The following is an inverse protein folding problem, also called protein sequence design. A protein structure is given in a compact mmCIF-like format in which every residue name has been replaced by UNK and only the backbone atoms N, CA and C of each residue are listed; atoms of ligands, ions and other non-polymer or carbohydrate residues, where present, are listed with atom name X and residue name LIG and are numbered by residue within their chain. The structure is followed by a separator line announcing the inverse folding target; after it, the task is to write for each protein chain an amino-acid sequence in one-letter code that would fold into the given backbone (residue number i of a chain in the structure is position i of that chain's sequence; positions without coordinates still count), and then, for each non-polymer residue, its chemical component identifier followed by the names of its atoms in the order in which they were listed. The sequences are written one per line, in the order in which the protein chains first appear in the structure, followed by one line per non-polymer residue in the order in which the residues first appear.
data_IF_854828098754
#
_entry.id   IF_854828098754
#
_cell.length_a   1.000
_cell.length_b   1.000
_cell.length_c   1.000
_cell.angle_alpha   90.00
_cell.angle_beta   90.00
_cell.angle_gamma   90.00
#
_symmetry.space_group_name_H-M   'P 1'
#
loop_
_entity.id
_entity.type
_entity.pdbx_description
1 polymer ?
#
# COMPACT_ATOMS: atom_id res chain seq x y z
N UNK A 1 -41.15 61.32 20.73
CA UNK A 1 -40.92 60.31 21.23
C UNK A 1 -40.89 59.28 19.88
N UNK A 2 -41.66 59.30 19.23
CA UNK A 2 -41.26 57.85 18.44
C UNK A 2 -40.01 58.00 17.43
N UNK A 3 -39.45 58.93 16.73
CA UNK A 3 -38.32 58.86 16.52
C UNK A 3 -36.94 58.75 17.38
N UNK A 4 -37.00 58.84 18.95
CA UNK A 4 -35.76 58.62 19.61
C UNK A 4 -35.84 57.20 19.58
N UNK A 5 -37.06 56.18 19.62
CA UNK A 5 -36.98 55.08 20.22
C UNK A 5 -37.02 54.05 18.97
N UNK A 6 -36.97 54.76 17.64
CA UNK A 6 -36.75 54.06 15.78
C UNK A 6 -34.92 54.44 16.48
N UNK A 7 -34.72 55.02 16.34
CA UNK A 7 -32.69 55.52 16.53
C UNK A 7 -32.64 54.35 17.41
N UNK A 8 -32.95 54.21 18.50
CA UNK A 8 -32.45 53.53 19.54
C UNK A 8 -32.47 51.91 19.38
N UNK A 9 -33.67 51.86 18.49
CA UNK A 9 -33.80 50.13 17.68
C UNK A 9 -32.54 49.69 16.68
N UNK A 10 -32.18 51.03 15.50
CA UNK A 10 -31.89 50.62 14.83
C UNK A 10 -30.17 50.75 15.06
N UNK A 11 -29.61 51.63 16.36
CA UNK A 11 -28.53 51.25 17.16
C UNK A 11 -28.15 50.38 17.71
N UNK A 12 -29.13 49.57 18.48
CA UNK A 12 -29.14 48.43 18.87
C UNK A 12 -29.10 47.26 17.94
N UNK A 13 -29.83 46.95 16.52
CA UNK A 13 -29.25 46.27 15.56
C UNK A 13 -28.68 46.06 15.30
N UNK A 14 -27.44 47.80 15.06
CA UNK A 14 -26.15 47.83 14.39
C UNK A 14 -25.57 46.88 15.36
N UNK A 15 -25.11 47.05 16.69
CA UNK A 15 -24.29 46.70 17.40
C UNK A 15 -24.47 45.29 18.00
N UNK A 16 -25.45 44.66 17.79
CA UNK A 16 -25.67 42.93 17.77
C UNK A 16 -24.90 42.38 15.89
N UNK A 17 -25.27 43.60 15.46
CA UNK A 17 -24.43 42.61 14.13
C UNK A 17 -23.10 42.65 13.83
N UNK A 18 -22.87 44.13 14.65
CA UNK A 18 -20.93 43.91 14.84
C UNK A 18 -20.67 42.96 16.02
N UNK A 19 -21.71 43.08 16.74
CA UNK A 19 -20.88 41.43 18.13
C UNK A 19 -20.85 40.42 17.25
N UNK A 20 -22.00 40.20 16.45
CA UNK A 20 -22.27 38.54 15.58
C UNK A 20 -20.71 38.33 14.69
N UNK A 21 -20.49 39.26 14.00
CA UNK A 21 -19.89 39.44 12.99
C UNK A 21 -18.13 39.27 14.13
N UNK A 22 -18.16 40.09 14.74
CA UNK A 22 -16.76 40.11 15.48
C UNK A 22 -16.59 38.50 15.84
N UNK A 23 -17.51 38.06 16.21
CA UNK A 23 -17.82 36.78 16.87
C UNK A 23 -17.14 35.69 15.68
N UNK A 24 -17.72 36.02 14.68
CA UNK A 24 -17.95 34.73 13.63
C UNK A 24 -16.39 34.82 13.24
N UNK A 25 -16.00 36.57 12.81
CA UNK A 25 -14.11 36.51 12.64
C UNK A 25 -13.28 36.05 13.93
N UNK A 26 -13.44 35.92 14.93
CA UNK A 26 -13.03 35.79 15.97
C UNK A 26 -12.75 33.92 16.14
N UNK A 27 -14.00 33.06 16.05
CA UNK A 27 -14.15 32.21 15.60
C UNK A 27 -13.13 31.63 14.83
N UNK A 28 -13.40 31.70 13.76
CA UNK A 28 -13.30 31.73 12.07
C UNK A 28 -11.79 31.95 12.15
N UNK A 29 -10.95 32.60 12.97
CA UNK A 29 -9.69 33.21 12.93
C UNK A 29 -8.62 32.08 13.48
N UNK A 30 -9.10 31.54 14.47
CA UNK A 30 -8.18 30.37 15.00
C UNK A 30 -8.34 29.14 14.12
N UNK A 31 -9.64 29.22 13.05
CA UNK A 31 -9.71 27.82 12.53
C UNK A 31 -8.37 27.96 11.05
N UNK A 32 -6.85 27.57 11.28
CA UNK A 32 -6.42 27.20 10.96
C UNK A 32 -6.73 25.71 10.03
N UNK A 33 -7.39 25.74 9.18
CA UNK A 33 -7.54 24.44 8.11
C UNK A 33 -6.09 23.50 8.75
N UNK A 34 -6.66 22.35 9.40
CA UNK A 34 -5.89 21.33 9.30
C UNK A 34 -4.95 21.22 8.19
N UNK A 35 -3.56 21.95 7.70
CA UNK A 35 -2.65 21.74 6.57
C UNK A 35 -2.86 20.08 6.57
N UNK A 36 -3.77 19.83 5.50
CA UNK A 36 -3.85 18.30 5.59
C UNK A 36 -2.44 18.28 5.17
N UNK A 37 -1.50 17.32 5.06
CA UNK A 37 -0.35 17.31 4.99
C UNK A 37 -1.09 16.68 3.59
N UNK A 38 -0.50 17.17 2.27
CA UNK A 38 -0.64 16.75 1.05
C UNK A 38 -0.01 15.28 1.13
N UNK A 39 -0.91 14.18 1.06
CA UNK A 39 -0.15 12.89 1.20
C UNK A 39 0.96 13.21 0.33
N UNK A 40 2.12 12.39 1.44
CA UNK A 40 3.80 12.88 0.66
C UNK A 40 3.72 11.69 -0.38
N UNK A 41 3.91 12.29 -1.18
CA UNK A 41 3.73 11.93 -2.72
C UNK A 41 4.83 10.72 -2.56
N UNK A 42 4.48 9.57 -1.89
CA UNK A 42 5.45 8.36 -2.06
C UNK A 42 6.15 8.40 -3.48
N UNK A 43 7.47 9.06 -3.61
CA UNK A 43 8.19 8.76 -4.99
C UNK A 43 7.96 6.80 -5.26
N UNK A 44 7.64 6.89 -6.24
CA UNK A 44 6.88 5.33 -6.56
C UNK A 44 8.19 4.52 -6.44
N UNK A 45 8.32 4.00 -5.53
CA UNK A 45 9.52 2.94 -5.37
C UNK A 45 8.83 2.41 -6.69
N UNK A 46 10.03 2.56 -7.50
CA UNK A 46 10.24 1.89 -8.60
C UNK A 46 11.41 0.47 -8.41
N UNK A 47 10.61 -0.36 -8.37
CA UNK A 47 11.67 -2.16 -8.34
C UNK A 47 11.61 -1.98 -9.76
N UNK A 48 12.66 -2.52 -9.66
CA UNK A 48 13.56 -3.42 -11.32
C UNK A 48 13.00 -5.01 -11.10
N UNK A 49 11.73 -5.11 -11.87
CA UNK A 49 11.07 -6.02 -12.61
C UNK A 49 12.16 -7.55 -12.97
N UNK A 50 13.07 -7.34 -13.84
CA UNK A 50 14.08 -8.06 -14.25
C UNK A 50 14.61 -8.74 -12.95
N UNK A 51 14.96 -7.76 -11.98
CA UNK A 51 15.79 -8.73 -10.66
C UNK A 51 14.64 -9.66 -10.32
N UNK A 52 13.56 -9.75 -10.14
CA UNK A 52 12.89 -10.87 -9.32
C UNK A 52 12.91 -12.14 -10.35
N UNK A 53 12.97 -12.02 -11.48
CA UNK A 53 13.06 -13.03 -12.28
C UNK A 53 14.15 -14.07 -12.25
N UNK A 54 13.76 -15.22 -11.90
CA UNK A 54 14.61 -16.69 -11.07
C UNK A 54 13.87 -16.95 -10.29
N UNK A 55 14.69 -18.25 -9.96
CA UNK A 55 14.04 -19.02 -8.19
C UNK A 55 14.98 -18.03 -6.89
N UNK A 56 13.89 -18.17 -6.01
CA UNK A 56 14.12 -17.57 -4.75
C UNK A 56 13.38 -18.66 -3.18
N UNK A 57 14.00 -18.36 -2.39
CA UNK A 57 14.06 -19.66 -1.24
C UNK A 57 13.84 -18.41 0.06
N UNK A 58 12.59 -19.01 0.84
CA UNK A 58 12.91 -19.19 1.80
C UNK A 58 12.89 -20.33 2.89
N UNK A 59 13.91 -20.70 3.35
CA UNK A 59 14.27 -21.75 4.11
C UNK A 59 13.74 -23.22 2.55
N UNK A 60 12.85 -23.88 3.06
CA UNK A 60 12.45 -24.83 1.92
C UNK A 60 11.38 -24.62 1.14
N UNK A 61 10.78 -23.41 0.77
CA UNK A 61 9.59 -22.88 0.74
C UNK A 61 10.68 -21.60 -0.80
N UNK A 62 10.04 -22.41 -1.70
CA UNK A 62 10.75 -22.22 -3.24
C UNK A 62 9.46 -21.23 -3.95
N UNK A 63 10.36 -20.02 -4.75
CA UNK A 63 9.18 -19.59 -5.95
C UNK A 63 9.92 -19.37 -7.53
N UNK A 64 9.44 -19.89 -8.04
CA UNK A 64 10.49 -19.75 -9.35
C UNK A 64 9.02 -18.26 -10.16
N UNK A 65 9.76 -17.27 -10.62
CA UNK A 65 8.97 -15.80 -11.14
C UNK A 65 9.65 -15.92 -12.84
N UNK A 66 8.87 -16.21 -13.91
CA UNK A 66 8.92 -16.01 -14.90
C UNK A 66 8.70 -14.86 -15.81
N UNK A 67 9.53 -13.93 -16.59
CA UNK A 67 9.29 -12.99 -17.54
C UNK A 67 7.66 -12.81 -17.46
N UNK A 68 7.05 -14.08 -18.42
CA UNK A 68 5.54 -13.20 -18.53
C UNK A 68 4.58 -13.66 -17.50
N UNK A 69 5.04 -13.44 -16.23
CA UNK A 69 4.29 -12.85 -15.34
C UNK A 69 3.55 -14.62 -14.76
N UNK A 70 4.44 -15.47 -15.07
CA UNK A 70 3.99 -16.74 -14.38
C UNK A 70 5.16 -17.43 -13.23
N UNK A 71 4.44 -18.19 -11.87
CA UNK A 71 5.28 -18.46 -11.10
C UNK A 71 4.91 -20.13 -10.43
N UNK A 72 5.46 -20.33 -9.94
CA UNK A 72 5.55 -21.66 -9.42
C UNK A 72 6.23 -21.67 -7.58
N UNK A 73 5.32 -22.24 -6.98
CA UNK A 73 5.88 -22.32 -5.99
C UNK A 73 5.59 -23.67 -4.99
N UNK A 74 6.94 -24.38 -4.82
CA UNK A 74 6.80 -25.65 -4.23
C UNK A 74 7.87 -25.50 -2.59
N UNK A 75 7.31 -26.53 -1.93
CA UNK A 75 7.91 -26.82 -0.37
C UNK A 75 8.53 -28.14 -0.47
N UNK A 76 9.85 -27.74 -0.34
CA UNK A 76 10.55 -29.25 -0.18
C UNK A 76 10.90 -29.85 1.09
N UNK A 77 9.96 -28.98 2.30
CA UNK A 77 9.64 -29.54 3.45
C UNK A 77 8.03 -30.72 3.37
N UNK A 78 7.30 -30.18 2.85
CA UNK A 78 6.34 -31.12 2.21
C UNK A 78 6.77 -31.98 1.49
N UNK A 79 7.80 -32.38 0.58
CA UNK A 79 7.98 -33.37 -0.25
C UNK A 79 7.61 -33.33 -1.82
N UNK A 80 7.17 -31.83 -1.67
CA UNK A 80 6.52 -30.99 -2.65
C UNK A 80 7.97 -30.54 -3.97
N UNK A 81 7.98 -30.75 -4.91
CA UNK A 81 8.88 -30.86 -6.17
C UNK A 81 8.19 -29.85 -7.08
N UNK A 82 9.46 -29.20 -7.75
CA UNK A 82 8.69 -28.00 -8.75
C UNK A 82 7.64 -28.10 -9.64
N UNK A 83 7.89 -29.36 -10.43
CA UNK A 83 7.40 -29.94 -11.48
C UNK A 83 5.87 -30.55 -10.36
N UNK A 84 5.44 -30.55 -9.18
CA UNK A 84 4.33 -30.52 -8.60
C UNK A 84 3.86 -29.27 -7.33
N UNK A 85 4.82 -28.04 -7.91
CA UNK A 85 4.21 -27.11 -7.29
C UNK A 85 2.62 -26.09 -7.28
N UNK A 86 3.03 -25.31 -7.22
CA UNK A 86 0.94 -24.57 -7.37
C UNK A 86 1.89 -23.61 -8.07
N UNK A 87 1.12 -23.77 -9.58
CA UNK A 87 1.07 -22.44 -10.40
C UNK A 87 -0.07 -21.18 -9.96
N UNK A 88 0.94 -19.96 -10.32
CA UNK A 88 0.50 -18.65 -9.97
C UNK A 88 0.50 -17.67 -10.78
N UNK A 89 -0.10 -16.40 -11.02
CA UNK A 89 0.32 -15.53 -11.54
C UNK A 89 1.05 -14.68 -10.93
N UNK A 90 2.01 -13.39 -11.18
CA UNK A 90 2.32 -12.36 -10.39
C UNK A 90 2.58 -11.07 -11.14
N UNK A 91 2.22 -9.84 -10.40
CA UNK A 91 2.05 -8.41 -10.57
C UNK A 91 3.67 -7.37 -9.57
N UNK A 92 4.10 -6.45 -10.01
CA UNK A 92 4.45 -5.85 -8.69
C UNK A 92 4.68 -4.71 -10.24
N UNK A 93 3.76 -3.86 -8.84
CA UNK A 93 3.78 -2.13 -9.26
C UNK A 93 3.83 -1.39 -8.50
N UNK A 94 4.81 -1.10 -8.33
CA UNK A 94 5.45 0.01 -7.44
C UNK A 94 5.93 -0.44 -6.74
N UNK A 95 5.33 -0.85 -5.33
CA UNK A 95 5.92 -1.55 -3.99
C UNK A 95 5.01 -2.41 -3.44
N UNK A 96 3.69 -2.40 -4.45
CA UNK A 96 2.38 -3.62 -4.35
C UNK A 96 3.24 -5.09 -5.23
N UNK A 97 3.37 -6.20 -4.69
CA UNK A 97 3.11 -7.53 -5.02
C UNK A 97 2.42 -8.23 -5.06
N UNK A 98 1.66 -8.67 -5.92
CA UNK A 98 0.83 -9.75 -5.71
C UNK A 98 0.84 -10.81 -6.23
N UNK A 99 0.08 -11.86 -5.76
CA UNK A 99 0.48 -13.64 -6.56
C UNK A 99 -1.26 -13.41 -6.13
N UNK A 100 -1.62 -13.84 -7.66
CA UNK A 100 -2.68 -14.57 -7.89
C UNK A 100 -2.79 -16.20 -8.52
N UNK A 101 -3.91 -16.88 -6.96
CA UNK A 101 -3.85 -18.53 -7.23
C UNK A 101 -4.93 -18.34 -8.03
N UNK A 102 -4.89 -19.85 -8.67
CA UNK A 102 -6.45 -20.24 -9.12
C UNK A 102 -6.57 -21.87 -8.48
N UNK A 103 -7.65 -21.40 -8.29
CA UNK A 103 -8.17 -22.74 -6.89
C UNK A 103 -8.97 -23.74 -7.89
N UNK A 104 -8.50 -25.08 -7.98
CA UNK A 104 -9.05 -26.13 -8.43
C UNK A 104 -10.68 -26.18 -8.81
N UNK A 105 -11.20 -25.57 -7.61
CA UNK A 105 -12.93 -25.21 -7.92
C UNK A 105 -13.32 -24.50 -8.53
N UNK A 106 -12.51 -23.14 -9.56
CA UNK A 106 -12.62 -22.22 -9.81
C UNK A 106 -12.54 -20.73 -8.90
N UNK A 107 -12.44 -20.04 -8.91
CA UNK A 107 -12.02 -18.87 -8.67
C UNK A 107 -10.43 -18.59 -8.14
N UNK A 108 -10.20 -17.05 -7.72
CA UNK A 108 -9.42 -16.57 -8.09
C UNK A 108 -8.55 -15.64 -6.51
N UNK A 109 -7.70 -16.30 -5.56
CA UNK A 109 -7.63 -15.86 -4.33
C UNK A 109 -6.20 -14.95 -4.66
N UNK A 110 -6.11 -13.65 -4.53
CA UNK A 110 -4.97 -12.70 -4.59
C UNK A 110 -4.54 -12.70 -2.82
N UNK A 111 -2.96 -12.38 -3.05
CA UNK A 111 -1.99 -12.57 -2.03
C UNK A 111 -1.45 -11.50 -2.39
N UNK A 112 -2.00 -10.35 -1.40
CA UNK A 112 -1.41 -8.92 -1.87
C UNK A 112 0.07 -8.71 -0.81
N UNK A 113 1.26 -8.73 -1.08
CA UNK A 113 2.53 -7.92 -0.35
C UNK A 113 2.76 -6.67 -0.74
N UNK A 114 3.85 -5.99 0.17
CA UNK A 114 4.42 -4.55 0.07
C UNK A 114 6.28 -5.14 0.30
N UNK A 115 6.48 -4.98 -1.08
CA UNK A 115 8.40 -4.90 -1.64
C UNK A 115 8.63 -4.38 -0.60
N UNK A 116 9.74 -4.55 -0.14
CA UNK A 116 10.26 -3.32 0.58
C UNK A 116 12.01 -3.51 -0.08
N UNK A 117 12.68 -4.77 -0.14
CA UNK A 117 13.95 -5.10 -0.77
C UNK A 117 13.98 -5.41 -2.34
N UNK A 118 14.64 -5.11 -3.18
CA UNK A 118 14.49 -6.40 -4.23
C UNK A 118 16.33 -6.19 -4.93
N UNK A 119 17.10 -7.08 -4.54
CA UNK A 119 18.47 -6.90 -5.23
C UNK A 119 18.67 -8.08 -5.94
N UNK A 120 20.00 -8.30 -5.99
CA UNK A 120 20.47 -9.32 -7.04
C UNK A 120 20.27 -10.75 -6.60
N UNK A 121 20.73 -10.88 -5.14
CA UNK A 121 20.54 -12.03 -4.21
C UNK A 121 19.77 -12.04 -3.19
N UNK A 122 18.92 -10.74 -2.80
CA UNK A 122 17.89 -10.59 -1.81
C UNK A 122 16.66 -10.02 -2.39
N UNK A 123 15.32 -10.49 -1.80
CA UNK A 123 14.33 -9.96 -1.63
C UNK A 123 13.22 -9.91 -0.25
N UNK A 124 13.06 -8.96 -0.23
CA UNK A 124 12.27 -8.87 0.83
C UNK A 124 10.89 -8.30 0.97
N UNK A 125 10.17 -8.91 1.30
CA UNK A 125 8.24 -8.58 1.03
C UNK A 125 7.46 -8.70 2.27
N UNK A 126 6.60 -7.45 2.98
CA UNK A 126 5.88 -8.00 3.84
C UNK A 126 4.35 -8.40 3.63
N UNK A 127 3.67 -9.14 4.23
CA UNK A 127 2.21 -10.15 4.13
C UNK A 127 1.69 -9.04 4.89
N UNK A 128 0.21 -8.80 5.20
CA UNK A 128 -0.76 -8.50 5.84
C UNK A 128 -0.86 -8.07 7.18
N UNK A 129 -0.41 -9.17 8.07
CA UNK A 129 -0.03 -9.20 9.45
C UNK A 129 1.67 -8.44 9.70
N UNK A 130 1.95 -7.85 8.96
CA UNK A 130 3.28 -7.36 9.74
C UNK A 130 4.43 -7.93 9.50
N UNK A 131 4.44 -9.23 9.10
CA UNK A 131 5.72 -10.69 8.36
C UNK A 131 6.58 -9.81 7.53
N UNK A 132 8.00 -9.54 8.19
CA UNK A 132 8.44 -9.48 6.38
C UNK A 132 8.80 -11.11 6.49
N UNK A 133 9.00 -11.55 4.77
CA UNK A 133 10.15 -12.68 4.63
C UNK A 133 10.62 -12.27 3.41
N UNK A 134 11.95 -12.56 4.26
CA UNK A 134 13.39 -12.63 3.49
C UNK A 134 13.55 -14.20 2.72
N UNK A 135 14.22 -13.49 1.18
CA UNK A 135 14.31 -14.66 0.25
C UNK A 135 15.78 -14.26 0.10
N UNK A 136 16.44 -15.68 -0.92
CA UNK A 136 17.54 -15.35 -1.20
C UNK A 136 17.34 -16.27 -2.62
N UNK A 137 18.32 -15.48 -3.43
CA UNK A 137 18.20 -16.04 -4.90
C UNK A 137 18.94 -17.72 -4.89
N UNK A 138 18.26 -18.34 -5.43
CA UNK A 138 18.92 -19.77 -5.66
C UNK A 138 19.61 -19.61 -7.14
N UNK A 139 20.64 -20.24 -7.32
CA UNK A 139 21.29 -20.37 -8.72
C UNK A 139 21.13 -22.06 -9.70
N UNK A 140 20.04 -21.94 -10.34
CA UNK A 140 20.20 -22.92 -11.27
C UNK A 140 20.96 -23.74 -10.99
N UNK A 141 22.41 -24.14 -11.26
CA UNK A 141 23.08 -24.71 -10.87
C UNK A 141 22.74 -25.96 -9.44
N UNK A 142 22.37 -25.42 -8.32
CA UNK A 142 22.01 -26.08 -7.14
C UNK A 142 20.27 -26.87 -7.19
N UNK A 143 19.66 -26.56 -8.37
CA UNK A 143 18.51 -26.95 -7.91
C UNK A 143 19.11 -28.53 -8.74
N UNK A 144 19.75 -29.13 -9.26
CA UNK A 144 20.39 -30.14 -10.09
C UNK A 144 20.60 -31.14 -8.68
N UNK A 145 21.35 -31.06 -8.11
CA UNK A 145 21.56 -31.96 -6.53
C UNK A 145 20.22 -32.18 -5.81
#
# INVERSE_FOLDING_TARGET
MKKKIWIAIVVILALAGAAVAAYYIWFHKDWVEPEVDEPEVFHDIEFDEDLLIGVWKEGENYYRYNEDGTAVNWDLSEDVMEDEGTELTWTLEGDVFTHLYVMEIGGIVPKVFTMKSLELDTMVYGDDYGVNHVFSKVEELQLIQ
#
